data_IF_381010908610
#
_entry.id   IF_381010908610
#
_cell.length_a   1.000
_cell.length_b   1.000
_cell.length_c   1.000
_cell.angle_alpha   90.00
_cell.angle_beta   90.00
_cell.angle_gamma   90.00
#
_symmetry.space_group_name_H-M   'P 1'
#
loop_
_entity.id
_entity.type
_entity.pdbx_description
1 polymer ?
#
# COMPACT_ATOMS: atom_id res chain seq x y z
N UNK A 1 10.51 4.31 18.41
CA UNK A 1 9.47 5.47 18.30
C UNK A 1 8.98 5.46 19.86
N UNK A 2 9.01 6.76 19.89
CA UNK A 2 8.66 7.67 21.09
C UNK A 2 7.22 6.83 21.68
N UNK A 3 7.13 7.34 22.78
CA UNK A 3 5.42 6.82 23.21
C UNK A 3 4.39 7.75 22.69
N UNK A 4 5.28 8.95 22.35
CA UNK A 4 3.55 10.42 21.82
C UNK A 4 3.73 9.38 20.47
N UNK A 5 4.55 9.05 19.80
CA UNK A 5 4.47 8.87 18.04
C UNK A 5 3.77 7.62 18.49
N UNK A 6 3.24 7.00 18.79
CA UNK A 6 3.00 5.29 18.64
C UNK A 6 1.31 6.10 18.95
N UNK A 7 0.85 6.68 20.02
CA UNK A 7 -0.04 7.52 20.13
C UNK A 7 -0.88 8.47 19.23
N UNK A 8 -0.30 8.78 18.92
CA UNK A 8 -0.40 9.93 17.40
C UNK A 8 -0.81 9.32 16.56
N UNK A 9 0.29 7.92 16.14
CA UNK A 9 -0.06 7.12 14.79
C UNK A 9 -1.62 6.36 15.39
N UNK A 10 -2.13 5.94 16.21
CA UNK A 10 -3.19 5.23 16.64
C UNK A 10 -4.13 5.85 16.07
N UNK A 11 -4.40 7.11 16.93
CA UNK A 11 -5.25 8.07 16.65
C UNK A 11 -5.46 8.65 15.27
N UNK A 12 -4.44 9.08 15.05
CA UNK A 12 -4.60 9.04 13.48
C UNK A 12 -5.42 7.74 12.23
N UNK A 13 -4.86 6.99 12.43
CA UNK A 13 -5.06 5.52 11.80
C UNK A 13 -6.47 5.47 12.22
N UNK A 14 -7.29 5.17 13.92
CA UNK A 14 -8.38 5.56 14.31
C UNK A 14 -9.56 6.67 13.57
N UNK A 15 -8.99 8.42 13.34
CA UNK A 15 -10.03 8.73 12.78
C UNK A 15 -9.82 8.86 11.22
N UNK A 16 -9.00 7.84 10.26
CA UNK A 16 -9.26 7.58 9.10
C UNK A 16 -9.86 6.76 8.66
N UNK A 17 -10.32 6.00 9.83
CA UNK A 17 -10.99 4.53 9.69
C UNK A 17 -12.54 5.57 9.99
N UNK A 18 -12.68 5.68 10.94
CA UNK A 18 -14.06 6.62 11.34
C UNK A 18 -14.46 7.84 9.55
N UNK A 19 -13.27 8.88 9.55
CA UNK A 19 -14.08 9.34 8.93
C UNK A 19 -14.05 8.75 7.47
N UNK A 20 -13.71 8.13 6.68
CA UNK A 20 -13.10 7.90 5.47
C UNK A 20 -13.68 6.00 4.90
N UNK A 21 -13.81 5.01 6.05
CA UNK A 21 -14.16 3.95 6.16
C UNK A 21 -13.30 3.12 5.14
N UNK A 22 -12.11 3.37 5.15
CA UNK A 22 -11.16 2.81 4.08
C UNK A 22 -11.02 1.21 4.95
N UNK A 23 -10.58 0.44 3.63
CA UNK A 23 -10.45 -1.09 3.87
C UNK A 23 -9.15 -1.20 4.63
N UNK A 24 -9.00 -2.50 5.47
CA UNK A 24 -7.85 -2.47 6.49
C UNK A 24 -6.47 -2.72 5.66
N UNK A 25 -6.64 -3.21 4.68
CA UNK A 25 -5.22 -3.16 3.73
C UNK A 25 -4.69 -1.38 3.43
N UNK A 26 -5.24 -0.86 3.49
CA UNK A 26 -4.79 0.56 2.90
C UNK A 26 -4.58 1.47 4.22
N UNK A 27 -5.63 0.83 5.71
CA UNK A 27 -5.02 1.14 6.78
C UNK A 27 -3.84 0.72 7.38
N UNK A 28 -3.49 -0.53 6.90
CA UNK A 28 -2.47 -0.76 7.36
C UNK A 28 -0.85 -0.49 6.32
N UNK A 29 -1.16 0.15 5.60
CA UNK A 29 -0.66 0.91 4.37
C UNK A 29 -0.06 1.88 4.80
N UNK A 30 -1.22 2.93 5.15
CA UNK A 30 -0.83 4.07 6.45
C UNK A 30 0.05 3.90 7.49
N UNK A 31 -0.59 3.16 8.32
CA UNK A 31 0.40 2.63 9.43
C UNK A 31 1.65 2.55 8.92
N UNK A 32 2.18 0.91 8.12
CA UNK A 32 3.32 1.16 8.49
C UNK A 32 4.44 1.82 7.49
N UNK A 33 3.70 2.73 6.40
CA UNK A 33 4.43 3.74 5.64
C UNK A 33 4.54 5.18 6.44
N UNK A 34 3.49 5.63 7.85
CA UNK A 34 4.11 6.53 8.99
C UNK A 34 4.59 5.87 9.61
N UNK A 35 5.11 4.65 10.11
CA UNK A 35 5.69 4.16 11.67
C UNK A 35 7.29 4.08 10.43
N UNK A 36 7.70 3.90 9.53
CA UNK A 36 8.90 3.85 8.81
C UNK A 36 9.29 5.05 8.68
N UNK A 37 8.24 6.12 8.14
CA UNK A 37 8.77 7.71 8.62
C UNK A 37 9.71 8.09 9.74
N UNK A 38 8.50 8.18 10.59
CA UNK A 38 8.88 8.20 11.86
C UNK A 38 10.56 7.25 12.37
N UNK A 39 10.72 6.14 12.20
CA UNK A 39 11.63 5.50 12.33
C UNK A 39 13.21 6.16 11.57
N UNK A 40 12.72 6.97 10.20
CA UNK A 40 13.56 7.94 9.57
C UNK A 40 14.01 8.57 10.46
N UNK A 41 12.87 9.86 10.95
CA UNK A 41 12.76 10.80 12.02
C UNK A 41 14.07 10.81 13.04
N UNK A 42 13.71 9.51 13.94
CA UNK A 42 14.51 9.33 15.16
C UNK A 42 15.94 9.17 14.59
N UNK A 43 16.49 8.53 13.30
CA UNK A 43 17.27 8.11 13.45
C UNK A 43 18.10 9.55 12.41
N UNK A 44 17.22 10.33 12.30
CA UNK A 44 17.75 11.98 11.98
C UNK A 44 17.83 12.85 13.09
N UNK A 45 17.77 12.57 14.49
CA UNK A 45 17.13 13.12 15.62
C UNK A 45 16.37 14.26 15.65
N UNK A 46 15.02 13.71 14.12
CA UNK A 46 14.38 14.91 13.81
C UNK A 46 12.74 14.83 14.81
N UNK A 47 11.97 16.17 15.25
CA UNK A 47 10.37 15.54 15.78
C UNK A 47 9.77 15.90 14.39
N UNK A 48 8.80 14.84 14.18
CA UNK A 48 7.34 14.84 13.01
C UNK A 48 6.48 16.49 13.33
N UNK A 49 6.59 17.46 15.06
CA UNK A 49 5.71 18.38 15.04
C UNK A 49 6.90 19.68 14.59
N UNK A 50 8.31 19.51 14.30
CA UNK A 50 9.80 20.51 13.93
C UNK A 50 9.86 20.20 11.96
N UNK A 51 9.05 19.38 11.42
CA UNK A 51 9.47 19.16 10.48
C UNK A 51 8.99 20.01 9.45
N UNK A 52 9.81 20.85 8.04
CA UNK A 52 9.41 21.70 7.43
C UNK A 52 9.27 20.88 5.77
N UNK A 53 9.22 21.53 5.27
CA UNK A 53 9.45 21.24 3.66
C UNK A 53 10.80 20.45 3.24
N UNK A 54 11.82 20.89 3.90
CA UNK A 54 12.99 20.82 3.18
C UNK A 54 13.18 19.25 3.96
N UNK A 55 12.80 18.57 5.23
CA UNK A 55 12.96 17.66 5.77
C UNK A 55 12.26 16.21 5.08
N UNK A 56 10.91 16.81 4.63
CA UNK A 56 10.47 16.44 3.70
C UNK A 56 11.00 15.52 2.08
N UNK A 57 11.56 16.60 1.68
CA UNK A 57 12.35 16.55 0.38
C UNK A 57 13.90 15.50 0.92
N UNK A 58 14.22 15.87 1.94
CA UNK A 58 15.33 15.14 2.42
C UNK A 58 14.94 13.31 2.36
N UNK A 59 13.40 13.24 3.05
CA UNK A 59 13.30 11.55 3.49
C UNK A 59 12.74 11.28 2.14
N UNK A 60 12.03 12.48 1.09
CA UNK A 60 11.80 11.31 -0.28
C UNK A 60 12.89 11.22 -0.69
N UNK A 61 14.27 11.54 -0.92
CA UNK A 61 15.68 11.79 -1.52
C UNK A 61 16.42 10.54 -0.76
N UNK A 62 15.82 10.21 0.46
CA UNK A 62 16.08 8.99 1.36
C UNK A 62 15.64 7.92 0.92
N UNK A 63 14.33 7.47 0.29
CA UNK A 63 13.36 6.82 -0.53
C UNK A 63 14.23 6.13 -1.58
N UNK A 64 14.53 7.36 -2.53
CA UNK A 64 15.02 7.00 -3.77
C UNK A 64 16.29 6.59 -3.47
N UNK A 65 17.55 6.58 -2.46
CA UNK A 65 18.54 6.24 -2.15
C UNK A 65 18.84 5.11 -1.77
N UNK A 66 17.37 4.03 -1.66
CA UNK A 66 17.03 3.20 -1.22
C UNK A 66 16.56 2.42 -2.19
N UNK A 67 16.64 2.69 -2.99
CA UNK A 67 16.24 1.95 -5.02
C UNK A 67 14.58 1.84 -4.88
N UNK A 68 13.94 2.46 -4.63
CA UNK A 68 12.87 2.54 -4.30
C UNK A 68 12.15 3.24 -5.31
N UNK A 69 11.11 2.59 -6.25
CA UNK A 69 10.38 2.67 -7.74
C UNK A 69 9.79 4.43 -6.84
N UNK A 70 9.62 5.38 -8.51
CA UNK A 70 8.43 6.84 -8.20
C UNK A 70 7.28 6.03 -7.57
N UNK A 71 6.84 5.21 -8.26
CA UNK A 71 5.14 4.92 -7.75
C UNK A 71 5.50 4.61 -6.14
N UNK A 72 6.45 4.05 -5.56
CA UNK A 72 6.46 3.75 -4.53
C UNK A 72 6.31 5.08 -3.58
N UNK A 73 7.57 5.77 -3.91
CA UNK A 73 7.69 7.20 -3.18
C UNK A 73 6.40 8.00 -3.39
N UNK A 74 6.23 8.04 -4.41
CA UNK A 74 4.84 8.90 -4.28
C UNK A 74 3.56 8.16 -3.79
N UNK A 75 3.23 6.99 -3.59
CA UNK A 75 2.62 6.82 -2.58
C UNK A 75 2.93 6.59 -0.50
N UNK A 76 3.95 6.65 -0.36
CA UNK A 76 4.40 7.05 0.86
C UNK A 76 4.13 8.49 1.08
N UNK A 77 4.65 9.67 -0.06
CA UNK A 77 3.83 10.99 -0.41
C UNK A 77 2.33 11.17 0.22
N UNK A 78 1.67 10.44 -0.11
CA UNK A 78 0.53 10.38 -0.42
C UNK A 78 0.27 10.03 1.17
N UNK A 79 0.70 9.02 1.73
CA UNK A 79 0.28 8.31 2.96
C UNK A 79 1.21 9.54 4.38
N UNK A 80 1.64 10.20 4.06
CA UNK A 80 2.44 12.01 4.61
C UNK A 80 1.63 12.92 5.07
N UNK A 81 1.35 13.30 3.26
CA UNK A 81 0.01 14.39 3.47
C UNK A 81 -0.65 14.22 4.01
N UNK A 82 -2.14 12.85 4.05
CA UNK A 82 -3.21 12.41 4.81
C UNK A 82 -2.90 12.63 6.26
N UNK A 83 -1.15 12.30 6.64
CA UNK A 83 -1.04 12.48 8.09
C UNK A 83 -0.92 13.65 8.59
N UNK A 84 -0.01 14.28 7.94
CA UNK A 84 0.34 15.85 7.94
C UNK A 84 -1.05 17.32 7.90
N UNK A 85 -1.77 16.49 7.25
CA UNK A 85 -3.14 17.06 6.79
C UNK A 85 -4.00 16.82 8.28
N UNK A 86 -4.11 15.46 8.96
CA UNK A 86 -4.60 15.39 10.05
C UNK A 86 -4.08 15.74 11.20
N UNK A 87 -2.72 16.19 11.65
CA UNK A 87 -2.04 16.63 12.14
C UNK A 87 -2.28 18.41 12.42
N UNK A 88 -2.85 19.02 11.02
CA UNK A 88 -3.26 20.45 11.10
C UNK A 88 -4.28 20.34 11.28
N UNK A 89 -5.52 19.67 11.13
CA UNK A 89 -6.96 19.65 11.37
C UNK A 89 -7.40 19.41 12.60
N UNK A 90 -6.34 18.87 13.50
CA UNK A 90 -6.42 18.58 15.39
C UNK A 90 -5.65 19.87 16.12
N UNK A 91 -5.39 20.62 15.23
CA UNK A 91 -4.30 21.90 15.99
C UNK A 91 -3.22 21.74 15.88
N UNK A 92 -2.63 20.75 15.93
CA UNK A 92 -1.07 20.10 16.11
C UNK A 92 -0.04 20.73 15.49
N UNK A 93 0.07 21.21 14.44
CA UNK A 93 0.68 21.84 13.40
C UNK A 93 -0.15 22.86 12.84
N UNK A 94 0.49 24.22 12.22
CA UNK A 94 -0.48 25.31 12.01
C UNK A 94 0.25 25.09 10.33
N UNK A 95 0.98 24.57 10.10
CA UNK A 95 1.38 24.81 8.76
C UNK A 95 1.72 23.06 8.35
N UNK A 96 0.99 22.83 6.61
CA UNK A 96 1.40 21.53 6.33
C UNK A 96 2.77 21.38 5.30
N UNK A 97 4.16 20.61 6.11
CA UNK A 97 5.03 20.82 5.35
C UNK A 97 5.13 19.89 3.83
N UNK A 98 4.03 19.18 3.45
CA UNK A 98 3.62 18.45 2.30
C UNK A 98 2.84 19.12 1.52
N UNK A 99 2.35 20.38 2.00
CA UNK A 99 1.57 21.09 0.89
C UNK A 99 2.33 21.55 -0.50
N UNK A 100 3.14 21.89 -0.06
CA UNK A 100 4.19 22.60 -1.46
C UNK A 100 5.27 21.54 -2.27
N UNK A 101 5.43 20.20 -1.58
CA UNK A 101 5.69 18.78 -2.16
C UNK A 101 5.34 18.67 -3.06
N UNK A 102 6.55 18.64 -4.49
CA UNK A 102 5.46 18.00 -5.56
C UNK A 102 5.62 16.81 -5.66
N UNK A 103 4.84 15.96 -6.06
CA UNK A 103 4.72 14.29 -6.31
C UNK A 103 5.74 13.78 -7.39
N UNK A 104 6.65 13.16 -7.23
CA UNK A 104 7.37 12.38 -8.11
C UNK A 104 6.78 11.80 -9.41
N UNK A 105 7.33 12.21 -10.22
CA UNK A 105 6.75 11.98 -12.05
C UNK A 105 6.68 10.54 -11.80
N UNK A 106 5.57 9.65 -11.53
CA UNK A 106 5.17 8.30 -12.02
C UNK A 106 5.09 7.80 -13.40
N UNK A 107 6.36 7.54 -14.19
CA UNK A 107 5.86 6.71 -15.91
C UNK A 107 5.20 5.91 -16.12
N UNK A 108 3.74 6.51 -16.29
CA UNK A 108 2.60 4.98 -16.55
C UNK A 108 3.17 3.97 -17.72
N UNK A 109 3.65 2.83 -17.02
CA UNK A 109 3.69 1.62 -17.59
C UNK A 109 2.77 1.34 -18.52
N UNK A 110 2.73 0.74 -19.70
CA UNK A 110 2.01 -0.16 -20.07
C UNK A 110 1.76 -1.42 -19.15
N UNK A 111 0.47 -1.56 -18.74
CA UNK A 111 0.73 -3.28 -18.24
C UNK A 111 0.69 -4.23 -19.52
N UNK A 112 1.74 -5.25 -19.37
CA UNK A 112 2.32 -5.77 -19.95
C UNK A 112 0.82 -7.37 -20.18
N UNK A 113 -0.01 -7.17 -21.50
CA UNK A 113 -0.75 -8.08 -21.54
C UNK A 113 0.09 -9.34 -22.26
N UNK A 114 -0.55 -10.45 -21.41
CA UNK A 114 -0.55 -12.28 -21.91
C UNK A 114 -1.22 -11.84 -23.64
N UNK A 115 -0.83 -12.38 -24.39
CA UNK A 115 -1.21 -12.41 -25.74
C UNK A 115 -1.76 -13.91 -26.00
N UNK A 116 -2.77 -14.36 -26.62
CA UNK A 116 -3.91 -15.55 -27.10
C UNK A 116 -3.17 -16.66 -26.84
N UNK A 117 -2.11 -17.09 -27.39
CA UNK A 117 -1.11 -18.04 -27.40
C UNK A 117 -0.36 -18.46 -25.78
N UNK A 118 0.08 -17.35 -24.80
CA UNK A 118 0.63 -17.60 -23.64
C UNK A 118 -1.04 -17.46 -23.13
N UNK A 119 -2.29 -17.30 -23.15
CA UNK A 119 -3.17 -17.50 -22.17
C UNK A 119 -4.09 -19.23 -22.28
N UNK A 120 -3.83 -19.10 -24.06
CA UNK A 120 -4.21 -21.13 -24.29
C UNK A 120 -2.84 -21.95 -23.74
N UNK A 121 -1.91 -21.66 -23.49
CA UNK A 121 -0.32 -22.04 -22.72
C UNK A 121 -0.57 -22.34 -21.38
N UNK A 122 -1.66 -20.94 -20.77
CA UNK A 122 -1.70 -20.96 -19.05
C UNK A 122 -2.93 -21.76 -18.61
N UNK A 123 -3.74 -22.01 -19.72
CA UNK A 123 -4.84 -22.79 -19.36
C UNK A 123 -4.42 -24.38 -19.69
N UNK A 124 -3.39 -24.52 -20.15
CA UNK A 124 -3.30 -26.01 -20.88
C UNK A 124 -2.37 -26.46 -19.53
N UNK A 125 -1.48 -25.39 -18.62
CA UNK A 125 -0.50 -25.56 -17.94
C UNK A 125 -1.05 -27.23 -16.80
N UNK A 126 -1.87 -26.92 -15.97
CA UNK A 126 -1.79 -27.61 -14.84
C UNK A 126 -2.52 -29.51 -15.00
N UNK A 127 -2.20 -29.97 -14.78
CA UNK A 127 -1.85 -31.65 -14.62
C UNK A 127 -3.43 -31.64 -14.37
N UNK A 128 -4.30 -32.15 -15.55
CA UNK A 128 -5.65 -32.32 -15.46
C UNK A 128 -5.79 -34.07 -14.80
N UNK A 129 -4.89 -35.03 -14.29
CA UNK A 129 -4.58 -36.10 -13.88
C UNK A 129 -4.66 -35.94 -12.55
N UNK A 130 -4.28 -34.79 -11.97
CA UNK A 130 -4.04 -34.75 -10.95
C UNK A 130 -5.35 -33.59 -9.87
N UNK A 131 -6.11 -34.41 -8.67
CA UNK A 131 -7.12 -33.80 -7.74
C UNK A 131 -6.31 -32.42 -7.80
N UNK A 132 -4.92 -31.76 -7.57
CA UNK A 132 -5.03 -30.70 -7.63
C UNK A 132 -4.92 -29.29 -8.78
N UNK A 133 -4.30 -30.75 -9.63
CA UNK A 133 -4.58 -30.08 -11.32
C UNK A 133 -5.58 -29.47 -11.90
N UNK A 134 -6.63 -30.42 -11.25
CA UNK A 134 -8.16 -30.32 -12.01
C UNK A 134 -8.53 -28.73 -11.17
N UNK A 135 -8.35 -28.36 -10.07
CA UNK A 135 -8.74 -27.23 -9.13
C UNK A 135 -8.21 -26.52 -9.47
N UNK A 136 -6.69 -26.17 -9.83
CA UNK A 136 -5.97 -25.14 -10.53
C UNK A 136 -7.00 -25.04 -12.16
N UNK A 137 -6.86 -25.72 -12.64
CA UNK A 137 -7.26 -25.64 -13.96
C UNK A 137 -8.91 -24.58 -13.78
N UNK A 138 -9.90 -25.24 -13.29
CA UNK A 138 -11.21 -24.81 -13.23
C UNK A 138 -10.66 -23.25 -12.49
N UNK A 139 -9.75 -23.29 -11.78
CA UNK A 139 -9.16 -21.64 -10.71
C UNK A 139 -9.00 -20.96 -11.99
N UNK A 140 -8.17 -20.98 -12.97
CA UNK A 140 -7.47 -20.22 -13.85
C UNK A 140 -8.87 -20.09 -14.93
N UNK A 141 -9.13 -21.10 -15.38
CA UNK A 141 -10.76 -20.56 -16.52
C UNK A 141 -12.14 -19.77 -15.87
N UNK A 142 -11.90 -20.05 -14.42
CA UNK A 142 -12.81 -18.98 -13.92
C UNK A 142 -12.30 -17.95 -13.97
N UNK A 143 -11.48 -17.69 -13.45
CA UNK A 143 -10.73 -16.09 -13.47
C UNK A 143 -10.58 -15.61 -14.70
N UNK A 144 -10.32 -16.49 -15.55
CA UNK A 144 -10.53 -15.95 -17.32
C UNK A 144 -11.53 -15.31 -18.17
N UNK A 145 -12.96 -16.53 -17.34
CA UNK A 145 -14.00 -16.35 -18.39
C UNK A 145 -14.60 -15.00 -17.73
N UNK A 146 -14.54 -14.93 -16.37
CA UNK A 146 -15.24 -13.96 -15.49
C UNK A 146 -14.33 -12.73 -15.40
N UNK A 147 -13.60 -12.71 -15.66
CA UNK A 147 -12.58 -11.38 -15.74
C UNK A 147 -12.14 -11.10 -14.06
N UNK A 148 -12.32 -11.95 -13.65
CA UNK A 148 -12.02 -11.72 -12.20
C UNK A 148 -10.31 -11.28 -11.50
N UNK A 149 -10.20 -10.59 -10.48
CA UNK A 149 -9.05 -10.38 -10.20
C UNK A 149 -9.05 -11.91 -9.31
N UNK A 150 -7.32 -12.67 -8.90
CA UNK A 150 -7.12 -13.59 -8.11
C UNK A 150 -7.92 -13.47 -6.40
N UNK A 151 -7.77 -12.03 -6.15
CA UNK A 151 -8.55 -12.03 -4.28
C UNK A 151 -9.74 -11.91 -4.61
N UNK A 152 -10.66 -12.00 -5.54
CA UNK A 152 -12.07 -11.53 -5.61
C UNK A 152 -12.16 -13.65 -6.05
N UNK A 153 -11.21 -14.47 -6.16
CA UNK A 153 -11.70 -15.89 -6.53
C UNK A 153 -11.17 -16.34 -4.76
N UNK A 154 -10.47 -16.02 -3.85
CA UNK A 154 -10.62 -16.51 -2.53
C UNK A 154 -12.00 -16.28 -1.46
N UNK A 155 -12.76 -15.40 -2.03
CA UNK A 155 -13.88 -15.21 -1.35
C UNK A 155 -15.17 -16.02 -2.24
N UNK A 156 -15.15 -16.59 -3.27
CA UNK A 156 -15.77 -17.26 -3.89
C UNK A 156 -15.60 -18.81 -3.33
N UNK A 157 -14.62 -19.24 -2.84
CA UNK A 157 -14.70 -20.39 -3.08
C UNK A 157 -14.56 -20.68 -1.01
N UNK A 158 -15.15 -21.94 -0.41
CA UNK A 158 -15.65 -22.25 0.44
C UNK A 158 -14.07 -22.39 1.37
N UNK A 159 -14.07 -22.10 2.62
CA UNK A 159 -12.65 -22.47 3.81
C UNK A 159 -12.46 -24.07 3.32
N UNK A 160 -11.85 -24.66 2.37
CA UNK A 160 -11.15 -25.56 2.24
C UNK A 160 -10.33 -26.16 3.83
N UNK A 161 -10.74 -25.90 4.58
CA UNK A 161 -9.75 -26.08 6.35
C UNK A 161 -10.92 -27.32 6.92
N UNK A 162 -10.32 -28.62 7.19
CA UNK A 162 -11.32 -29.88 7.50
C UNK A 162 -11.66 -29.21 9.16
N UNK A 163 -12.86 -29.39 8.75
CA UNK A 163 -13.39 -29.38 10.38
C UNK A 163 -12.36 -30.13 10.92
N UNK A 164 -11.76 -30.40 12.02
CA UNK A 164 -11.25 -31.14 12.88
C UNK A 164 -12.14 -31.59 14.12
#
# INVERSE_FOLDING_TARGET
>A
MSGDEGQILDAFIDTIWIEKGLSQNTLNSYKSDTEKYFLWLSKNSLNYKKVSRTEILEYLSYLFSQKLRSKSVARKLSSLRVFYKYLVVKNILSIDPCEKVETPKVMKSIPKTLNEKEIEKLLECPDINSALGLRDKAMIETLYSCGLRAVSYTHLTLPTTPVV
#
